data_IF_009142499783
#
_entry.id   IF_009142499783
#
_cell.length_a   1.000
_cell.length_b   1.000
_cell.length_c   1.000
_cell.angle_alpha   90.00
_cell.angle_beta   90.00
_cell.angle_gamma   90.00
#
_symmetry.space_group_name_H-M   'P 1'
#
loop_
_entity.id
_entity.type
_entity.pdbx_description
1 polymer ?
#
# COMPACT_ATOMS: atom_id res chain seq x y z
N UNK A 1 26.16 -25.71 -17.50
CA UNK A 1 26.82 -25.58 -16.07
C UNK A 1 26.71 -24.44 -15.84
N UNK A 2 25.58 -24.32 -14.24
CA UNK A 2 25.18 -23.22 -13.21
C UNK A 2 25.35 -22.75 -12.15
N UNK A 3 26.43 -23.45 -11.64
CA UNK A 3 26.76 -23.57 -10.59
C UNK A 3 27.51 -22.91 -10.13
N UNK A 4 27.55 -22.23 -8.61
CA UNK A 4 28.23 -20.91 -8.70
C UNK A 4 27.42 -19.37 -9.09
N UNK A 5 26.22 -19.74 -10.39
CA UNK A 5 25.82 -18.41 -10.91
C UNK A 5 24.56 -17.77 -10.44
N UNK A 6 23.71 -16.93 -9.92
CA UNK A 6 23.13 -16.86 -9.62
C UNK A 6 21.90 -17.03 -10.46
N UNK A 7 20.87 -18.18 -9.67
CA UNK A 7 19.79 -18.23 -10.42
C UNK A 7 19.03 -17.60 -10.53
N UNK A 8 18.07 -17.04 -9.45
CA UNK A 8 16.94 -16.82 -9.11
C UNK A 8 17.33 -15.74 -7.61
N UNK A 9 16.69 -13.91 -8.16
CA UNK A 9 16.54 -12.92 -7.69
C UNK A 9 15.31 -12.90 -6.96
N UNK A 10 15.02 -12.79 -5.66
CA UNK A 10 13.59 -12.00 -5.44
C UNK A 10 14.34 -11.03 -3.91
N UNK A 11 13.10 -9.64 -4.29
CA UNK A 11 13.67 -8.77 -4.24
C UNK A 11 11.90 -8.24 -3.41
N UNK A 12 12.08 -7.83 -1.83
CA UNK A 12 11.07 -7.60 -1.44
C UNK A 12 11.14 -6.59 -0.30
N UNK A 13 10.54 -5.81 -0.61
CA UNK A 13 10.95 -4.44 0.04
C UNK A 13 12.32 -3.63 -0.62
N UNK A 14 13.05 -3.27 0.22
CA UNK A 14 14.04 -3.16 -0.22
C UNK A 14 15.33 -4.22 -0.23
N UNK A 15 14.83 -5.49 0.31
CA UNK A 15 16.09 -6.34 0.40
C UNK A 15 15.51 -7.28 -1.02
N UNK A 16 17.10 -7.51 -1.13
CA UNK A 16 17.18 -8.25 -2.49
C UNK A 16 18.26 -9.71 -2.22
N UNK A 17 17.09 -10.85 -2.85
CA UNK A 17 17.63 -12.47 -1.75
C UNK A 17 17.78 -12.65 -2.93
N UNK A 18 19.30 -14.04 -3.22
CA UNK A 18 19.67 -14.17 -4.77
C UNK A 18 19.96 -16.07 -4.11
N UNK A 19 19.32 -16.83 -4.88
CA UNK A 19 19.71 -18.33 -4.82
C UNK A 19 20.63 -18.32 -5.65
N UNK A 20 22.05 -19.03 -5.15
CA UNK A 20 23.03 -19.28 -5.94
C UNK A 20 22.90 -20.91 -5.81
N UNK A 21 22.58 -21.62 -6.73
CA UNK A 21 22.87 -23.41 -6.76
C UNK A 21 24.23 -23.61 -6.06
N UNK A 22 24.63 -24.66 -5.22
CA UNK A 22 25.53 -25.02 -4.54
C UNK A 22 25.97 -26.34 -5.60
N UNK A 23 27.11 -27.20 -5.53
CA UNK A 23 27.13 -28.26 -6.20
C UNK A 23 26.45 -29.54 -5.66
N UNK A 24 25.49 -29.90 -6.05
CA UNK A 24 25.09 -31.51 -6.07
C UNK A 24 26.15 -32.68 -5.91
N UNK A 25 25.73 -33.46 -5.32
CA UNK A 25 26.72 -34.25 -4.99
C UNK A 25 27.62 -35.43 -6.62
N UNK A 26 27.35 -35.21 -6.92
CA UNK A 26 28.01 -35.07 -8.68
C UNK A 26 28.58 -34.26 -9.37
N UNK A 27 28.56 -32.82 -8.65
CA UNK A 27 29.99 -31.84 -8.98
C UNK A 27 29.63 -30.70 -10.22
N UNK A 28 28.33 -31.08 -10.26
CA UNK A 28 27.70 -30.21 -11.46
C UNK A 28 25.81 -29.98 -11.24
N UNK A 29 25.35 -28.42 -11.02
CA UNK A 29 24.23 -28.09 -11.25
C UNK A 29 24.37 -27.49 -13.16
N UNK A 30 22.97 -28.00 -13.86
CA UNK A 30 22.74 -27.52 -14.72
C UNK A 30 21.06 -28.25 -14.84
N UNK A 31 20.65 -27.20 -16.27
CA UNK A 31 19.18 -27.27 -16.82
C UNK A 31 19.51 -28.72 -17.77
N UNK A 32 18.95 -29.64 -18.25
CA UNK A 32 18.78 -30.97 -18.53
C UNK A 32 17.71 -30.77 -19.28
N UNK A 33 17.70 -30.76 -20.81
CA UNK A 33 16.47 -30.41 -21.98
C UNK A 33 15.61 -32.08 -21.67
N UNK A 34 14.17 -31.58 -21.77
CA UNK A 34 13.33 -33.29 -21.64
C UNK A 34 12.72 -32.80 -19.88
N UNK A 35 13.75 -32.31 -19.08
CA UNK A 35 13.11 -32.11 -17.53
C UNK A 35 12.67 -30.94 -16.74
N UNK A 36 11.88 -30.52 -15.91
CA UNK A 36 10.89 -30.05 -15.38
C UNK A 36 12.16 -29.45 -13.81
N UNK A 37 11.94 -28.30 -13.60
CA UNK A 37 12.64 -28.36 -11.95
C UNK A 37 11.39 -27.74 -11.90
N UNK A 38 11.38 -27.76 -10.16
CA UNK A 38 10.28 -27.32 -9.19
C UNK A 38 11.16 -26.63 -8.26
N UNK A 39 10.83 -25.33 -8.16
CA UNK A 39 11.41 -24.64 -6.45
C UNK A 39 10.61 -24.66 -5.76
N UNK A 40 10.50 -24.83 -4.56
CA UNK A 40 9.94 -24.27 -3.48
C UNK A 40 10.65 -22.97 -3.01
N UNK A 41 10.20 -21.85 -2.78
CA UNK A 41 10.86 -20.83 -2.37
C UNK A 41 10.39 -20.69 -1.10
N UNK A 42 11.07 -20.73 0.24
CA UNK A 42 10.61 -20.33 1.38
C UNK A 42 11.10 -18.99 1.89
N UNK A 43 10.80 -17.73 1.98
CA UNK A 43 11.17 -16.44 2.17
C UNK A 43 10.83 -16.34 3.74
N UNK A 44 12.25 -16.29 4.70
CA UNK A 44 12.14 -15.66 5.93
C UNK A 44 13.18 -14.75 6.00
N UNK A 45 12.46 -13.60 7.50
CA UNK A 45 13.02 -12.50 7.56
C UNK A 45 14.49 -12.58 7.60
N UNK A 46 15.09 -13.81 8.02
CA UNK A 46 16.35 -14.48 7.79
C UNK A 46 17.46 -14.71 6.58
N UNK A 47 16.45 -14.28 5.21
CA UNK A 47 16.89 -15.09 4.22
C UNK A 47 16.00 -15.82 3.54
N UNK A 48 16.77 -16.35 2.36
CA UNK A 48 15.80 -17.00 1.65
C UNK A 48 16.25 -18.65 1.85
N UNK A 49 14.98 -19.98 2.09
CA UNK A 49 15.72 -21.01 1.68
C UNK A 49 14.84 -21.81 0.51
N UNK A 50 15.52 -22.26 -0.39
CA UNK A 50 15.27 -23.08 -1.67
C UNK A 50 15.84 -24.72 -1.28
N UNK A 51 14.09 -25.07 -2.04
CA UNK A 51 14.20 -26.55 -1.96
C UNK A 51 14.34 -27.43 -2.98
N UNK A 52 14.55 -27.51 -4.40
CA UNK A 52 14.67 -28.04 -4.95
C UNK A 52 14.57 -29.11 -5.37
N UNK A 53 13.28 -29.69 -5.71
CA UNK A 53 12.87 -30.68 -6.30
C UNK A 53 12.88 -31.09 -7.31
N UNK A 54 13.76 -32.39 -7.30
CA UNK A 54 14.30 -33.05 -8.86
C UNK A 54 12.92 -33.43 -9.64
N UNK A 55 12.67 -32.69 -10.61
CA UNK A 55 11.45 -32.83 -11.45
C UNK A 55 11.44 -33.97 -12.14
N UNK A 56 9.90 -33.78 -12.48
CA UNK A 56 9.56 -34.84 -12.81
C UNK A 56 9.40 -34.67 -14.76
N UNK A 57 9.00 -36.47 -15.72
CA UNK A 57 9.11 -36.06 -17.43
C UNK A 57 8.49 -34.72 -17.27
N UNK A 58 7.87 -33.91 -18.42
CA UNK A 58 7.47 -33.63 -19.29
C UNK A 58 6.47 -33.82 -19.65
N UNK A 59 5.17 -33.61 -19.35
CA UNK A 59 3.71 -33.44 -19.57
C UNK A 59 3.04 -31.98 -20.51
N UNK A 60 3.36 -32.31 -21.80
CA UNK A 60 2.75 -30.72 -22.52
C UNK A 60 1.47 -30.68 -21.58
N UNK A 61 1.17 -29.19 -21.74
CA UNK A 61 0.30 -28.61 -20.87
C UNK A 61 -0.33 -28.47 -19.72
N UNK A 62 0.71 -27.33 -18.99
CA UNK A 62 0.06 -26.58 -17.79
C UNK A 62 1.10 -25.84 -16.97
N UNK A 63 1.01 -24.82 -17.52
CA UNK A 63 1.35 -23.53 -16.78
C UNK A 63 1.40 -23.40 -15.04
N UNK A 64 2.51 -24.33 -14.38
CA UNK A 64 2.06 -24.10 -13.09
C UNK A 64 2.76 -22.67 -12.03
N UNK A 65 1.81 -22.24 -11.64
CA UNK A 65 1.94 -21.05 -11.06
C UNK A 65 3.44 -21.58 -9.71
N UNK A 66 4.20 -21.47 -9.68
CA UNK A 66 5.06 -21.51 -8.44
C UNK A 66 4.86 -20.68 -7.33
N UNK A 67 4.29 -20.46 -6.67
CA UNK A 67 3.80 -19.91 -5.42
C UNK A 67 4.29 -19.54 -4.56
N UNK A 68 4.87 -18.35 -4.31
CA UNK A 68 6.26 -18.23 -3.13
C UNK A 68 5.03 -17.88 -2.00
N UNK A 69 5.48 -18.38 -0.97
CA UNK A 69 4.52 -18.38 0.42
C UNK A 69 5.99 -17.27 1.01
N UNK A 70 5.37 -16.71 1.76
CA UNK A 70 6.15 -15.49 2.78
C UNK A 70 5.52 -16.34 3.73
N UNK A 71 6.57 -16.71 5.08
CA UNK A 71 6.02 -17.13 6.41
C UNK A 71 7.14 -16.29 7.11
N UNK A 72 5.83 -15.77 8.58
CA UNK A 72 6.59 -14.78 9.47
C UNK A 72 6.09 -15.54 10.75
N UNK A 73 6.96 -15.19 11.58
CA UNK A 73 7.26 -15.88 13.01
C UNK A 73 6.31 -14.53 14.00
N UNK A 74 6.32 -13.56 13.52
CA UNK A 74 6.23 -12.27 14.58
C UNK A 74 7.40 -11.70 15.00
N UNK A 75 8.64 -11.87 14.58
CA UNK A 75 9.62 -11.14 15.67
C UNK A 75 10.35 -10.37 14.06
N UNK A 76 9.92 -10.47 12.97
CA UNK A 76 10.60 -9.51 11.94
C UNK A 76 10.60 -7.82 12.51
N UNK A 77 11.52 -7.37 11.84
CA UNK A 77 11.92 -5.95 12.33
C UNK A 77 11.50 -4.79 10.66
N UNK A 78 10.93 -5.75 9.65
CA UNK A 78 10.27 -5.15 8.95
C UNK A 78 8.52 -5.03 9.03
N UNK A 79 8.21 -3.95 8.53
CA UNK A 79 6.94 -4.07 8.65
C UNK A 79 5.70 -5.03 7.46
N UNK A 80 4.75 -5.36 8.20
CA UNK A 80 4.58 -6.39 7.52
C UNK A 80 2.66 -5.71 7.16
N UNK A 81 1.94 -6.43 6.19
CA UNK A 81 0.41 -6.10 6.26
C UNK A 81 -0.39 -6.10 7.78
N UNK A 82 -0.99 -5.49 8.23
CA UNK A 82 -1.59 -5.56 9.85
C UNK A 82 -1.02 -5.02 10.91
N UNK A 83 0.02 -4.66 10.61
CA UNK A 83 0.88 -4.40 11.79
C UNK A 83 0.48 -2.73 12.56
N UNK A 84 0.14 -3.13 13.73
CA UNK A 84 0.02 -1.91 14.65
C UNK A 84 1.70 -0.55 14.57
N UNK A 85 1.00 0.08 13.76
CA UNK A 85 1.97 1.52 13.62
C UNK A 85 1.53 2.44 14.80
N UNK A 86 2.73 2.79 15.46
CA UNK A 86 2.66 3.74 17.04
C UNK A 86 2.96 5.25 16.32
N UNK A 87 2.77 6.05 17.65
CA UNK A 87 2.63 7.89 17.94
C UNK A 87 4.17 7.94 17.67
N UNK A 88 5.03 6.86 18.15
CA UNK A 88 6.08 7.09 17.99
C UNK A 88 7.21 6.51 16.99
N UNK A 89 6.37 6.13 15.94
CA UNK A 89 7.16 5.75 14.62
C UNK A 89 7.43 4.43 14.34
N UNK A 90 7.29 3.83 15.46
CA UNK A 90 7.58 2.08 15.20
C UNK A 90 6.25 1.27 15.09
N UNK A 91 6.52 -0.21 14.77
CA UNK A 91 5.25 -0.64 14.59
C UNK A 91 5.84 -2.01 15.60
N UNK A 92 4.56 -3.05 15.36
CA UNK A 92 4.63 -4.54 15.95
C UNK A 92 3.53 -5.49 15.23
N UNK A 93 3.98 -6.39 15.13
CA UNK A 93 3.42 -7.72 14.87
C UNK A 93 1.66 -7.50 14.75
N UNK A 94 1.14 -7.39 13.67
CA UNK A 94 -0.37 -7.56 13.93
C UNK A 94 -1.06 -8.52 13.49
N UNK A 95 -0.16 -9.64 13.80
CA UNK A 95 -0.58 -11.09 13.50
C UNK A 95 -0.88 -11.96 11.85
N UNK A 96 -0.12 -11.35 10.83
CA UNK A 96 0.08 -11.83 9.42
C UNK A 96 1.22 -12.73 10.24
N UNK A 97 0.96 -14.48 9.26
CA UNK A 97 1.26 -15.34 9.38
C UNK A 97 2.28 -15.94 7.85
N UNK A 98 1.61 -16.02 6.92
CA UNK A 98 1.72 -16.02 5.67
C UNK A 98 1.14 -15.23 4.55
N UNK A 99 1.54 -15.05 3.63
CA UNK A 99 1.34 -13.88 2.32
C UNK A 99 1.51 -14.93 1.41
N UNK A 100 0.58 -15.71 0.84
CA UNK A 100 0.68 -16.16 -0.42
C UNK A 100 0.95 -15.46 -1.55
N UNK A 101 1.47 -16.03 -2.99
CA UNK A 101 1.43 -15.34 -4.33
C UNK A 101 0.54 -14.81 -4.51
N UNK A 102 -1.27 -15.44 -4.46
CA UNK A 102 -1.66 -14.69 -4.95
C UNK A 102 -2.65 -13.68 -3.93
N UNK A 103 -1.90 -13.15 -3.30
CA UNK A 103 -2.23 -12.41 -2.26
C UNK A 103 -2.68 -12.49 -1.17
N UNK A 104 -3.47 -13.78 -1.41
CA UNK A 104 -4.08 -14.49 0.33
C UNK A 104 -3.18 -14.53 1.06
N UNK A 105 -3.80 -14.07 2.61
CA UNK A 105 -3.01 -14.01 3.59
C UNK A 105 -3.31 -15.10 4.43
N UNK A 106 -3.05 -16.28 5.71
CA UNK A 106 -3.08 -16.56 6.64
C UNK A 106 -2.41 -15.70 7.79
N UNK A 107 -3.49 -15.74 9.00
CA UNK A 107 -3.43 -15.03 9.96
C UNK A 107 -2.85 -16.20 10.90
N UNK A 108 -2.32 -14.91 12.37
CA UNK A 108 -2.30 -15.57 13.31
C UNK A 108 -3.93 -16.46 14.05
N UNK A 109 -4.38 -17.45 14.89
CA UNK A 109 -5.22 -17.76 15.14
C UNK A 109 -5.81 -16.63 16.33
N UNK A 110 -4.89 -16.65 17.31
CA UNK A 110 -5.20 -15.31 18.52
C UNK A 110 -4.34 -14.27 17.83
N UNK A 111 -4.89 -12.78 17.08
CA UNK A 111 -4.34 -11.94 17.08
C UNK A 111 -3.52 -11.22 18.12
N UNK A 112 -2.50 -11.17 17.65
CA UNK A 112 -1.65 -9.93 18.79
C UNK A 112 -2.35 -8.67 19.07
N UNK A 113 -1.62 -8.63 20.27
CA UNK A 113 -2.23 -7.17 20.74
C UNK A 113 -1.16 -5.89 20.90
N UNK A 114 -1.85 -4.91 20.32
CA UNK A 114 -0.78 -3.88 20.50
C UNK A 114 0.02 -3.60 21.69
N UNK A 115 1.28 -3.37 21.87
CA UNK A 115 2.20 -3.12 23.06
C UNK A 115 1.43 -2.17 24.08
N UNK A 116 1.31 -2.70 25.21
CA UNK A 116 0.94 -2.18 26.20
C UNK A 116 1.71 -0.63 26.48
N UNK A 117 0.89 0.09 26.78
CA UNK A 117 1.96 1.88 26.84
C UNK A 117 2.04 2.48 25.78
N UNK A 118 2.28 2.13 24.25
CA UNK A 118 2.15 2.43 23.75
C UNK A 118 0.91 3.40 22.61
N UNK A 119 0.58 3.98 21.98
CA UNK A 119 -0.16 4.55 21.53
C UNK A 119 -0.69 4.47 20.10
N UNK A 120 -1.25 3.47 19.46
CA UNK A 120 -1.65 2.84 17.75
C UNK A 120 -2.68 3.98 17.24
N UNK A 121 -1.65 4.51 16.35
CA UNK A 121 -2.79 5.91 15.49
C UNK A 121 -2.93 4.89 13.89
N UNK A 122 -2.23 3.77 13.75
CA UNK A 122 -2.45 3.06 12.15
C UNK A 122 -2.12 1.66 12.05
N UNK A 123 -2.70 1.46 10.94
CA UNK A 123 -2.33 0.02 11.01
C UNK A 123 -2.03 0.17 9.38
N UNK A 124 -0.56 -0.88 9.22
CA UNK A 124 0.13 -0.69 8.13
C UNK A 124 -0.90 -1.77 7.28
N UNK A 125 -0.95 -0.86 5.85
CA UNK A 125 -1.76 -1.92 4.82
C UNK A 125 -0.65 -2.57 3.40
N UNK A 126 0.34 -1.83 3.50
CA UNK A 126 0.99 -2.46 2.60
C UNK A 126 2.08 -1.77 2.92
N UNK A 127 3.71 -2.74 3.29
CA UNK A 127 4.75 -3.41 3.28
C UNK A 127 6.04 -2.86 2.18
N UNK A 128 6.26 -1.87 2.13
CA UNK A 128 7.54 -1.45 1.05
C UNK A 128 7.29 -0.53 0.59
N UNK A 129 7.66 0.02 -0.25
CA UNK A 129 7.77 1.47 -1.53
C UNK A 129 6.97 0.44 -2.67
N UNK A 130 5.67 1.09 -2.74
CA UNK A 130 4.65 0.52 -4.00
C UNK A 130 5.25 0.81 -5.34
N UNK A 131 5.29 0.17 -6.13
CA UNK A 131 6.25 0.19 -7.41
C UNK A 131 5.59 1.52 -8.19
N UNK A 132 4.41 1.72 -8.07
CA UNK A 132 3.40 3.10 -9.16
C UNK A 132 3.45 3.89 -7.88
N UNK A 133 4.35 4.74 -6.96
CA UNK A 133 4.22 5.57 -6.53
C UNK A 133 5.57 6.24 -6.72
N UNK A 134 5.01 6.80 -7.41
CA UNK A 134 5.80 8.24 -7.93
C UNK A 134 6.52 9.48 -6.78
N UNK A 135 6.29 9.55 -5.70
CA UNK A 135 6.33 10.49 -4.29
C UNK A 135 8.08 9.72 -3.91
N UNK A 136 8.19 10.98 -3.88
CA UNK A 136 9.93 11.13 -3.66
C UNK A 136 9.54 12.17 -1.97
N UNK A 137 10.29 10.72 -0.99
CA UNK A 137 9.74 11.07 0.46
C UNK A 137 11.07 11.79 0.70
N UNK A 138 11.95 12.02 0.46
CA UNK A 138 13.57 12.43 1.03
C UNK A 138 13.22 14.12 1.70
N UNK A 139 12.16 14.95 1.22
CA UNK A 139 12.15 15.63 1.70
C UNK A 139 11.10 16.11 3.00
N UNK A 140 10.75 14.63 3.82
CA UNK A 140 9.89 14.24 4.60
C UNK A 140 10.69 14.02 5.68
N UNK A 141 9.70 13.62 7.06
CA UNK A 141 10.62 12.88 8.24
C UNK A 141 11.18 11.58 7.97
N UNK A 142 11.05 11.12 6.46
CA UNK A 142 11.49 9.45 6.18
C UNK A 142 12.98 9.79 5.62
N UNK A 143 13.14 10.68 5.31
CA UNK A 143 14.33 11.50 5.01
C UNK A 143 15.19 10.55 3.66
N UNK A 144 14.54 9.85 2.56
CA UNK A 144 14.74 9.14 2.05
C UNK A 144 14.06 9.22 0.71
N UNK A 145 14.15 8.50 -0.42
CA UNK A 145 13.22 8.62 -1.71
C UNK A 145 12.21 7.77 -1.78
N UNK A 146 12.40 6.66 -1.20
CA UNK A 146 11.52 5.53 -0.64
C UNK A 146 11.03 4.99 0.80
N UNK A 147 9.81 5.04 1.22
CA UNK A 147 9.61 4.67 2.15
C UNK A 147 9.09 3.04 2.63
N UNK A 148 9.45 2.81 3.77
CA UNK A 148 9.22 1.33 3.94
C UNK A 148 8.06 0.70 4.38
N UNK A 149 6.84 1.74 4.35
CA UNK A 149 5.37 1.14 4.17
C UNK A 149 4.26 2.18 4.04
N UNK A 150 3.46 1.93 3.97
CA UNK A 150 2.05 3.02 4.29
C UNK A 150 0.95 2.06 5.09
N UNK A 151 0.61 3.57 6.10
CA UNK A 151 -0.22 2.90 7.48
C UNK A 151 -1.50 3.65 6.96
N UNK A 152 -2.75 3.15 7.52
CA UNK A 152 -4.07 3.85 7.43
C UNK A 152 -4.49 4.19 8.71
N UNK A 153 -5.38 5.37 9.36
CA UNK A 153 -5.85 5.63 10.37
C UNK A 153 -6.31 4.74 11.06
N UNK A 154 -6.46 5.06 12.18
CA UNK A 154 -7.48 3.88 12.76
C UNK A 154 -8.97 4.52 12.74
N UNK A 155 -9.70 5.39 12.33
CA UNK A 155 -10.86 6.30 12.29
C UNK A 155 -11.12 7.27 10.77
N UNK A 156 -12.27 7.49 10.48
CA UNK A 156 -12.17 8.30 9.47
C UNK A 156 -12.19 9.93 10.16
N UNK A 157 -11.56 10.86 9.26
CA UNK A 157 -10.95 12.23 9.53
C UNK A 157 -12.48 12.83 9.93
N UNK A 158 -13.60 12.49 9.09
CA UNK A 158 -14.46 13.25 8.75
C UNK A 158 -15.90 12.41 9.67
N UNK A 159 -16.81 13.25 10.40
CA UNK A 159 -18.22 12.91 10.78
C UNK A 159 -19.32 12.62 9.97
N UNK A 160 -19.11 13.06 8.73
CA UNK A 160 -20.13 13.61 7.93
C UNK A 160 -19.09 13.18 6.65
N UNK A 161 -19.83 13.79 5.40
CA UNK A 161 -19.82 13.41 4.20
C UNK A 161 -19.13 15.49 4.10
N UNK A 162 -18.21 15.20 2.76
CA UNK A 162 -17.25 16.32 2.49
C UNK A 162 -17.41 16.61 1.11
N UNK A 163 -17.19 17.65 0.32
CA UNK A 163 -16.48 17.87 -1.16
C UNK A 163 -15.18 17.33 -1.02
N UNK A 164 -14.97 17.43 -2.71
CA UNK A 164 -13.01 16.99 -2.62
C UNK A 164 -12.28 18.27 -3.11
N UNK A 165 -12.93 18.96 -3.19
CA UNK A 165 -12.24 20.79 -3.46
C UNK A 165 -12.70 21.08 -4.99
N UNK A 166 -12.41 22.26 -5.41
CA UNK A 166 -12.56 23.14 -6.36
C UNK A 166 -13.09 22.22 -7.50
N UNK A 167 -14.31 22.51 -8.21
CA UNK A 167 -14.89 22.63 -9.58
C UNK A 167 -14.01 23.12 -10.52
N UNK A 168 -13.81 22.42 -11.77
CA UNK A 168 -13.60 23.44 -12.77
C UNK A 168 -11.94 23.23 -13.29
N UNK A 169 -11.43 22.82 -11.72
CA UNK A 169 -9.69 22.68 -11.81
C UNK A 169 -9.13 21.70 -12.04
N UNK A 170 -8.48 21.56 -13.08
CA UNK A 170 -7.34 20.68 -12.77
C UNK A 170 -6.27 20.19 -12.26
N UNK A 171 -6.04 19.55 -11.50
CA UNK A 171 -4.39 19.48 -10.75
C UNK A 171 -3.36 19.09 -11.08
N UNK A 172 -3.54 17.97 -11.97
CA UNK A 172 -2.53 16.55 -12.44
C UNK A 172 -2.32 15.75 -11.12
N UNK A 173 -3.44 15.69 -10.55
CA UNK A 173 -3.52 14.12 -9.74
C UNK A 173 -3.98 13.02 -10.44
N UNK A 174 -3.31 12.96 -11.12
CA UNK A 174 -3.10 11.39 -12.24
C UNK A 174 -2.03 11.24 -12.59
N UNK A 175 -1.74 9.86 -12.84
CA UNK A 175 -0.69 9.38 -13.19
C UNK A 175 -0.45 9.65 -14.87
N UNK A 176 0.81 9.67 -15.32
CA UNK A 176 1.00 9.76 -16.48
C UNK A 176 1.71 8.77 -16.76
N UNK A 177 2.14 8.60 -18.28
CA UNK A 177 3.05 7.53 -19.00
C UNK A 177 3.83 8.24 -19.37
N UNK A 178 4.97 7.76 -20.00
CA UNK A 178 6.13 8.63 -20.47
C UNK A 178 6.47 9.51 -21.49
N UNK A 179 5.09 9.57 -22.10
CA UNK A 179 4.83 10.33 -23.13
C UNK A 179 3.80 11.86 -22.52
N UNK A 180 3.46 11.86 -21.32
CA UNK A 180 2.80 12.65 -20.65
C UNK A 180 1.22 12.47 -20.17
N UNK A 181 0.89 11.55 -20.94
CA UNK A 181 -0.40 10.94 -21.40
C UNK A 181 -1.39 10.38 -20.18
N UNK A 182 -2.15 10.93 -19.67
CA UNK A 182 -2.99 10.05 -18.37
C UNK A 182 -3.03 8.86 -18.63
N UNK A 183 -2.80 8.27 -17.68
CA UNK A 183 -3.07 6.78 -17.40
C UNK A 183 -4.74 6.79 -16.88
N UNK A 184 -5.64 5.25 -17.67
CA UNK A 184 -6.55 5.09 -16.43
C UNK A 184 -6.75 4.91 -15.60
N UNK A 185 -6.95 5.38 -14.53
CA UNK A 185 -6.66 5.36 -12.96
C UNK A 185 -7.89 4.59 -12.47
N UNK A 186 -8.98 4.74 -13.08
CA UNK A 186 -10.41 4.28 -13.34
C UNK A 186 -10.60 3.29 -13.19
N UNK A 187 -10.16 2.62 -14.27
CA UNK A 187 -10.06 1.03 -14.42
C UNK A 187 -8.95 -0.09 -14.16
N UNK A 188 -7.83 0.92 -13.92
CA UNK A 188 -7.08 0.08 -13.14
C UNK A 188 -6.45 0.68 -11.90
N UNK A 189 -7.38 0.98 -11.03
CA UNK A 189 -6.89 1.76 -9.85
C UNK A 189 -5.39 1.66 -9.13
N UNK A 190 -5.08 0.54 -9.32
CA UNK A 190 -3.07 0.40 -9.11
C UNK A 190 -2.15 0.79 -9.42
N UNK A 191 -2.44 1.60 -10.61
CA UNK A 191 -1.57 2.16 -11.21
C UNK A 191 -1.13 3.49 -10.51
N UNK A 192 -1.78 3.81 -9.73
CA UNK A 192 -2.08 5.11 -9.06
C UNK A 192 -1.94 4.87 -7.47
N UNK A 193 -0.37 4.85 -6.51
CA UNK A 193 -0.26 4.70 -6.08
C UNK A 193 0.57 6.47 -4.96
N UNK A 194 0.29 7.53 -5.78
CA UNK A 194 0.90 8.76 -4.88
C UNK A 194 0.51 9.66 -4.66
N UNK A 195 -0.75 9.28 -3.60
CA UNK A 195 -1.14 9.81 -2.86
C UNK A 195 -0.67 11.06 -2.23
N UNK A 196 0.88 10.76 -1.70
CA UNK A 196 1.24 11.54 -1.08
C UNK A 196 1.67 13.57 -2.15
N UNK A 197 2.03 12.79 -3.19
CA UNK A 197 2.45 13.78 -4.33
C UNK A 197 1.19 14.68 -4.67
N UNK A 198 0.49 13.96 -4.87
CA UNK A 198 -1.26 14.28 -5.17
C UNK A 198 -1.83 15.52 -4.22
N UNK A 199 -1.89 14.89 -2.83
CA UNK A 199 -2.11 15.79 -1.83
C UNK A 199 -0.84 17.29 -1.37
N UNK A 200 0.76 16.75 -2.14
CA UNK A 200 1.27 18.23 -2.35
C UNK A 200 0.84 19.37 -3.07
N UNK A 201 0.56 18.53 -4.25
CA UNK A 201 -0.37 19.55 -5.56
C UNK A 201 -1.46 19.90 -5.33
N UNK A 202 -2.31 18.89 -4.11
CA UNK A 202 -3.34 19.98 -3.90
C UNK A 202 -3.14 21.81 -2.73
N UNK A 203 -2.27 20.77 -1.87
CA UNK A 203 -1.92 22.09 -1.19
C UNK A 203 -1.42 23.11 -1.49
N UNK A 204 -0.39 22.86 -2.85
CA UNK A 204 0.08 24.00 -3.83
C UNK A 204 -0.83 25.05 -4.50
N UNK A 205 -1.90 23.77 -4.99
CA UNK A 205 -3.34 24.84 -5.58
C UNK A 205 -3.86 25.52 -4.69
N UNK A 206 -4.24 25.59 -3.30
CA UNK A 206 -4.94 25.71 -2.42
C UNK A 206 -4.03 27.05 -1.74
N UNK A 207 -2.68 27.40 -2.17
CA UNK A 207 -1.96 28.34 -1.94
C UNK A 207 -0.75 28.43 -0.56
N UNK A 208 -0.91 27.02 -0.03
CA UNK A 208 -0.27 26.41 1.17
C UNK A 208 -1.08 25.34 2.05
N UNK A 209 -0.86 24.68 3.15
CA UNK A 209 -0.97 23.97 4.14
C UNK A 209 -2.25 24.55 5.01
N UNK A 210 -2.10 26.01 5.18
CA UNK A 210 -2.65 26.94 6.10
C UNK A 210 -3.65 27.53 5.27
N UNK A 211 -3.79 27.57 4.03
CA UNK A 211 -5.16 27.41 3.45
C UNK A 211 -6.30 26.79 2.48
N UNK A 212 -5.56 25.53 3.42
CA UNK A 212 -6.58 24.43 3.57
C UNK A 212 -7.95 24.55 4.28
N UNK A 213 -8.92 24.19 3.92
CA UNK A 213 -10.31 24.98 5.10
C UNK A 213 -11.09 24.11 4.64
N UNK A 214 -12.42 23.75 5.43
CA UNK A 214 -13.36 23.06 5.33
C UNK A 214 -14.60 23.46 4.56
N UNK A 215 -14.15 24.60 3.91
CA UNK A 215 -15.35 25.76 3.29
C UNK A 215 -15.47 24.85 1.81
N UNK A 216 -16.53 24.76 1.43
CA UNK A 216 -17.24 24.11 0.32
C UNK A 216 -16.81 25.73 -0.84
N UNK A 217 -16.72 24.52 -2.03
CA UNK A 217 -16.58 25.79 -3.29
C UNK A 217 -15.12 26.08 -3.60
N UNK A 218 -14.53 26.57 -2.38
CA UNK A 218 -13.17 27.39 -2.51
C UNK A 218 -12.05 26.58 -1.47
N UNK A 219 -12.52 25.74 -1.01
CA UNK A 219 -11.28 25.00 -0.12
C UNK A 219 -10.72 23.55 -0.81
N UNK A 220 -10.72 23.07 -0.14
CA UNK A 220 -10.58 21.38 -0.51
C UNK A 220 -10.66 20.07 0.79
N UNK A 221 -11.65 20.28 1.44
CA UNK A 221 -12.36 20.06 2.33
C UNK A 221 -11.94 18.49 2.67
N UNK A 222 -12.02 17.74 1.47
CA UNK A 222 -11.32 16.25 1.77
C UNK A 222 -9.97 16.18 2.34
N UNK A 223 -8.45 17.24 1.44
CA UNK A 223 -7.37 17.06 2.13
C UNK A 223 -7.01 18.04 3.12
N UNK A 224 -7.97 18.74 3.52
CA UNK A 224 -7.71 19.78 4.78
C UNK A 224 -8.68 18.95 5.87
N UNK A 225 -9.32 17.61 5.63
CA UNK A 225 -9.61 17.11 6.81
C UNK A 225 -8.81 16.04 7.22
N UNK A 226 -8.07 15.22 5.55
CA UNK A 226 -6.90 14.26 6.32
C UNK A 226 -5.52 14.99 6.46
N UNK A 227 -4.87 16.04 6.56
CA UNK A 227 -4.09 17.02 6.83
C UNK A 227 -3.81 17.71 7.84
N UNK A 228 -4.92 18.44 8.01
CA UNK A 228 -5.03 19.81 9.30
C UNK A 228 -5.64 19.45 10.20
N UNK A 229 -7.26 18.64 10.06
CA UNK A 229 -8.16 18.22 11.16
C UNK A 229 -7.49 17.02 11.98
N UNK A 230 -7.61 15.99 10.84
CA UNK A 230 -7.00 14.91 11.52
C UNK A 230 -5.61 14.65 12.51
N UNK A 231 -4.52 14.94 11.60
CA UNK A 231 -3.09 15.39 12.06
C UNK A 231 -3.25 16.65 13.29
N UNK A 232 -4.03 17.43 13.92
CA UNK A 232 -4.64 17.99 14.79
C UNK A 232 -4.78 16.95 15.85
N UNK A 233 -5.78 15.83 15.69
CA UNK A 233 -6.67 15.01 16.38
C UNK A 233 -5.56 14.27 16.68
N UNK A 234 -4.80 13.31 15.79
CA UNK A 234 -3.51 12.51 16.11
C UNK A 234 -2.48 12.62 15.24
N UNK A 235 -2.04 13.38 15.73
CA UNK A 235 -0.28 13.73 15.58
C UNK A 235 0.75 12.89 15.11
N UNK A 236 1.16 12.63 13.78
CA UNK A 236 1.87 11.68 13.32
C UNK A 236 3.13 11.92 13.97
N UNK A 237 4.10 10.81 13.91
CA UNK A 237 5.37 10.96 13.97
C UNK A 237 6.59 11.30 12.93
N UNK A 238 7.90 12.01 13.83
CA UNK A 238 8.63 12.54 13.27
C UNK A 238 8.93 12.19 11.69
N UNK A 239 9.33 10.45 11.96
CA UNK A 239 10.04 10.22 10.89
C UNK A 239 9.39 9.48 9.68
N UNK A 240 7.95 10.49 9.12
CA UNK A 240 6.30 9.86 8.57
C UNK A 240 6.56 10.91 7.60
N UNK A 241 5.81 10.71 6.80
CA UNK A 241 5.46 11.92 5.80
C UNK A 241 4.41 13.14 6.67
N UNK A 242 3.60 12.37 7.73
CA UNK A 242 2.50 12.98 7.87
C UNK A 242 1.35 12.24 7.12
N UNK A 243 0.04 12.80 7.17
CA UNK A 243 -0.71 12.77 7.11
C UNK A 243 -1.26 13.00 5.79
N UNK A 244 -1.61 12.29 4.61
CA UNK A 244 -2.37 12.71 3.47
C UNK A 244 -3.41 12.34 3.07
N UNK A 245 -4.19 12.55 2.26
CA UNK A 245 -5.48 11.91 1.67
C UNK A 245 -4.80 10.85 0.51
N UNK A 246 -5.39 9.53 0.73
CA UNK A 246 -4.79 8.20 -0.17
C UNK A 246 -5.03 8.44 -1.58
N UNK A 247 -4.01 7.92 -2.50
CA UNK A 247 -4.65 7.75 -4.02
C UNK A 247 -5.72 6.81 -4.17
N UNK A 248 -6.28 6.84 -5.32
CA UNK A 248 -7.23 5.78 -5.69
C UNK A 248 -6.95 4.23 -5.65
N UNK A 249 -5.59 4.02 -5.70
CA UNK A 249 -4.77 2.66 -5.72
C UNK A 249 -4.42 2.20 -4.40
N UNK A 250 -4.38 3.45 -3.48
CA UNK A 250 -4.37 2.96 -1.94
C UNK A 250 -5.40 2.75 -1.30
N UNK A 251 -6.35 3.59 -1.46
CA UNK A 251 -7.55 3.98 -0.81
C UNK A 251 -8.30 2.50 -1.56
N UNK A 252 -8.45 1.53 -2.50
CA UNK A 252 -8.65 0.64 -3.16
C UNK A 252 -7.77 -0.46 -2.58
N UNK A 253 -6.83 -0.74 -2.31
CA UNK A 253 -5.75 -1.77 -1.02
C UNK A 253 -6.30 -1.66 0.19
N UNK A 254 -6.64 -0.85 0.40
CA UNK A 254 -7.09 -0.41 2.07
C UNK A 254 -8.64 -1.60 2.04
N UNK A 255 -9.30 -0.92 1.22
CA UNK A 255 -10.73 -1.76 0.56
C UNK A 255 -10.96 -2.99 0.49
N UNK A 256 -9.89 -3.44 -0.52
CA UNK A 256 -10.08 -4.90 -0.79
C UNK A 256 -9.08 -5.56 0.40
N UNK A 257 -8.06 -5.10 1.04
CA UNK A 257 -7.65 -5.90 2.79
C UNK A 257 -8.40 -5.44 4.10
N UNK A 258 -9.78 -4.50 3.89
CA UNK A 258 -10.32 -4.25 5.06
C UNK A 258 -10.62 -5.00 6.02
N UNK A 259 -11.16 -6.19 5.59
CA UNK A 259 -11.12 -7.65 6.86
C UNK A 259 -10.30 -7.69 7.36
N UNK A 260 -9.45 -8.06 7.15
CA UNK A 260 -7.48 -8.62 7.06
C UNK A 260 -7.05 -7.46 8.44
N UNK A 261 -7.40 -5.82 7.66
CA UNK A 261 -6.76 -5.28 8.71
C UNK A 261 -7.48 -4.79 9.85
N UNK A 262 -9.08 -4.83 9.62
CA UNK A 262 -9.37 -4.56 10.55
C UNK A 262 -9.84 -5.45 11.81
N UNK A 263 -10.56 -6.05 11.22
CA UNK A 263 -11.46 -7.56 11.82
C UNK A 263 -10.28 -7.80 12.71
N UNK A 264 -11.01 -8.35 14.13
CA UNK A 264 -10.45 -8.62 15.14
C UNK A 264 -9.89 -8.03 16.21
N UNK A 265 -9.46 -6.88 15.58
CA UNK A 265 -8.81 -5.36 16.30
C UNK A 265 -9.37 -4.28 17.01
N UNK A 266 -9.28 -4.43 17.98
CA UNK A 266 -10.50 -2.81 19.19
C UNK A 266 -10.48 -1.94 18.83
N UNK A 267 -8.60 -1.80 18.38
CA UNK A 267 -8.12 -0.11 18.31
C UNK A 267 -8.40 0.58 17.20
N UNK A 268 -9.31 -0.31 16.53
CA UNK A 268 -9.78 0.39 14.59
C UNK A 268 -11.47 -0.02 14.35
N UNK A 269 -11.82 1.68 14.32
CA UNK A 269 -12.79 1.54 13.58
C UNK A 269 -13.04 1.03 12.13
N UNK A 270 -13.94 0.16 11.46
CA UNK A 270 -13.63 -0.44 10.35
C UNK A 270 -14.35 1.09 9.27
N UNK A 271 -14.08 0.49 8.10
CA UNK A 271 -14.63 1.40 7.48
C UNK A 271 -16.45 1.32 7.02
N UNK A 272 -17.12 2.47 7.23
CA UNK A 272 -18.11 2.89 6.67
C UNK A 272 -18.97 2.24 5.26
N UNK A 273 -19.71 1.86 5.30
CA UNK A 273 -20.24 0.98 3.91
C UNK A 273 -20.92 1.92 3.02
N UNK A 274 -19.94 3.01 2.96
CA UNK A 274 -20.04 4.15 1.90
C UNK A 274 -18.80 4.20 0.95
N UNK A 275 -18.96 5.64 0.42
CA UNK A 275 -18.03 6.21 -0.41
C UNK A 275 -17.26 6.99 0.29
N UNK A 276 -15.70 7.02 -0.29
CA UNK A 276 -14.33 7.40 0.34
C UNK A 276 -13.61 8.12 -0.56
N UNK A 277 -13.43 9.32 -0.42
CA UNK A 277 -12.42 10.22 -1.25
C UNK A 277 -10.92 9.66 -1.46
N UNK A 278 -10.32 9.63 -2.70
CA UNK A 278 -9.05 9.92 -3.09
C UNK A 278 -8.21 11.24 -3.75
N UNK A 279 -7.13 10.97 -3.65
CA UNK A 279 -6.49 12.49 -4.02
C UNK A 279 -6.33 12.69 -5.17
N UNK A 280 -6.75 10.97 -6.09
CA UNK A 280 -6.58 10.91 -7.43
C UNK A 280 -7.56 11.59 -8.28
N UNK A 281 -7.54 12.33 -9.44
CA UNK A 281 -8.51 12.81 -10.40
C UNK A 281 -8.63 11.98 -11.26
N UNK A 282 -10.19 12.24 -11.89
CA UNK A 282 -10.28 10.96 -12.58
C UNK A 282 -9.49 11.71 -14.41
N UNK A 283 -8.68 10.61 -14.59
CA UNK A 283 -8.15 10.41 -16.13
C UNK A 283 -8.80 11.15 -17.19
N UNK A 284 -10.24 11.19 -17.73
CA UNK A 284 -10.46 12.09 -18.66
C UNK A 284 -11.25 13.02 -18.76
N UNK A 285 -11.76 13.50 -17.54
CA UNK A 285 -11.90 14.80 -17.00
C UNK A 285 -11.77 15.47 -15.45
N UNK A 286 -10.07 15.33 -15.49
CA UNK A 286 -9.29 15.78 -13.96
C UNK A 286 -9.71 17.20 -13.33
N UNK A 287 -10.50 18.27 -14.55
CA UNK A 287 -10.73 19.40 -14.19
C UNK A 287 -11.93 19.43 -13.18
N UNK A 288 -12.97 18.29 -13.66
CA UNK A 288 -14.44 18.20 -12.98
C UNK A 288 -14.51 17.09 -12.12
N UNK A 289 -13.62 15.91 -12.16
CA UNK A 289 -13.87 14.62 -11.22
C UNK A 289 -12.78 14.51 -10.49
N UNK A 290 -13.01 14.01 -8.88
CA UNK A 290 -11.86 13.01 -8.43
C UNK A 290 -12.91 11.39 -8.06
N UNK A 291 -11.84 10.60 -7.88
CA UNK A 291 -12.02 8.92 -7.75
C UNK A 291 -12.54 8.95 -6.02
N UNK A 292 -13.25 8.05 -6.30
CA UNK A 292 -13.40 7.45 -4.47
C UNK A 292 -13.83 5.82 -4.88
N UNK A 293 -14.13 5.28 -3.66
CA UNK A 293 -14.16 3.79 -3.45
C UNK A 293 -15.60 3.83 -2.67
N UNK A 294 -16.31 2.55 -3.29
CA UNK A 294 -17.54 2.69 -2.51
C UNK A 294 -17.05 0.75 -1.70
N UNK A 295 -17.33 1.41 -0.38
CA UNK A 295 -16.86 0.07 0.78
C UNK A 295 -17.44 -1.05 0.70
N UNK A 296 -18.74 -0.41 0.23
CA UNK A 296 -19.89 -1.31 0.17
C UNK A 296 -19.68 -2.53 -1.17
N UNK A 297 -19.44 -2.22 -2.01
CA UNK A 297 -19.15 -3.34 -3.26
C UNK A 297 -17.45 -3.02 -3.64
N UNK A 298 -16.79 -2.27 -3.18
CA UNK A 298 -15.20 -1.99 -4.09
C UNK A 298 -15.50 -1.71 -5.58
N UNK A 299 -16.44 -0.96 -6.08
CA UNK A 299 -16.51 0.17 -6.84
C UNK A 299 -15.81 1.08 -7.01
N UNK A 300 -14.72 1.17 -8.05
CA UNK A 300 -14.25 2.89 -7.70
C UNK A 300 -14.72 3.54 -9.20
N UNK A 301 -15.35 4.60 -8.84
CA UNK A 301 -16.34 5.97 -9.76
C UNK A 301 -15.25 6.53 -9.18
N UNK A 302 -16.12 7.72 -10.47
CA UNK A 302 -16.17 9.25 -9.94
C UNK A 302 -16.89 9.78 -9.70
N UNK A 303 -16.83 11.14 -9.48
CA UNK A 303 -18.01 12.12 -8.73
C UNK A 303 -17.59 13.69 -8.96
N UNK A 304 -18.29 14.66 -9.29
CA UNK A 304 -17.81 15.82 -8.80
C UNK A 304 -17.47 16.45 -7.80
N UNK A 305 -15.96 17.48 -8.31
CA UNK A 305 -15.13 17.59 -6.77
C UNK A 305 -16.16 18.74 -6.05
N UNK A 306 -16.90 19.18 -6.18
CA UNK A 306 -18.07 19.74 -5.58
C UNK A 306 -19.50 19.28 -4.90
N UNK A 307 -19.28 17.79 -5.03
CA UNK A 307 -20.09 16.79 -4.30
C UNK A 307 -19.93 16.26 -3.48
N UNK A 308 -20.72 17.06 -2.41
CA UNK A 308 -20.35 16.29 -0.60
C UNK A 308 -21.42 15.24 0.06
N UNK A 309 -20.23 13.95 -0.76
CA UNK A 309 -20.99 12.76 -0.32
C UNK A 309 -20.33 11.57 -0.18
N UNK A 310 -19.08 11.86 0.10
CA UNK A 310 -17.66 11.21 0.65
C UNK A 310 -17.23 11.15 1.97
N UNK A 311 -16.82 10.07 2.52
CA UNK A 311 -15.92 9.97 3.67
C UNK A 311 -14.33 10.56 3.51
N UNK A 312 -13.38 10.85 4.14
CA UNK A 312 -12.39 10.49 4.55
C UNK A 312 -11.51 9.60 5.55
N UNK A 313 -10.87 8.67 4.91
CA UNK A 313 -9.83 8.22 5.00
C UNK A 313 -8.09 8.22 5.44
N UNK A 314 -8.09 9.22 6.19
CA UNK A 314 -6.59 9.66 6.05
C UNK A 314 -5.36 8.43 5.82
N UNK A 315 -4.27 8.30 5.53
CA UNK A 315 -2.71 7.46 5.43
C UNK A 315 -1.79 8.33 5.73
N UNK A 316 -0.47 7.72 6.08
CA UNK A 316 0.80 8.12 5.91
C UNK A 316 1.58 6.90 5.95
N UNK A 317 2.97 7.43 4.83
CA UNK A 317 3.99 6.97 4.82
C UNK A 317 5.06 6.74 6.00
N UNK A 318 5.87 5.77 6.31
CA UNK A 318 6.95 5.88 7.31
C UNK A 318 7.67 4.87 6.84
#
# INVERSE_FOLDING_TARGET
DMTGKPLIRISIGSNDFTYTPETEAAGKFGFFGGKRYAYTITVKASGIEVTAAKGGTWNAGGSENVGVTITYDGTETEPKIGDYYYSDGTWRDGGLRKLYADGTMEWAETKPQPENGKNVIAIVFHAGHHENDASDYSATGIGQQKCHGYAVALQDATNGYCQWGVYGTELGCCPTDGSGKKQNNYSAPDIDWSGYAWTQKIITAAGGKDKLNATEDSGYPATYYAVVDYAHKVPSPANSTGWFLPSIGQMWNVYQNRASLFEGKTVVSGLKSDWYWSSSEFYDRPARYALYVRVLSGLVDSNPKDNSDSFVRPVLAF
#
